data_IF_514504079411
#
_entry.id   IF_514504079411
#
_cell.length_a   1.000
_cell.length_b   1.000
_cell.length_c   1.000
_cell.angle_alpha   90.00
_cell.angle_beta   90.00
_cell.angle_gamma   90.00
#
_symmetry.space_group_name_H-M   'P 1'
#
loop_
_entity.id
_entity.type
_entity.pdbx_description
1 polymer ?
#
# COMPACT_ATOMS: atom_id res chain seq x y z
N UNK A 1 -19.59 -35.33 16.09
CA UNK A 1 -18.91 -33.65 15.29
C UNK A 1 -18.27 -32.70 16.03
N UNK A 2 -17.56 -32.23 15.88
CA UNK A 2 -16.15 -32.14 16.36
C UNK A 2 -15.85 -30.28 15.91
N UNK A 3 -16.55 -29.24 16.85
CA UNK A 3 -16.42 -28.07 16.17
C UNK A 3 -14.59 -27.95 15.15
N UNK A 4 -14.99 -27.32 13.94
CA UNK A 4 -13.41 -27.41 13.84
C UNK A 4 -13.10 -26.17 14.30
N UNK A 5 -11.62 -26.22 14.67
CA UNK A 5 -10.75 -25.46 15.73
C UNK A 5 -10.57 -24.44 14.84
N UNK A 6 -10.55 -22.87 15.67
CA UNK A 6 -10.03 -21.77 15.09
C UNK A 6 -9.17 -21.54 13.94
N UNK A 7 -8.07 -22.55 14.13
CA UNK A 7 -6.94 -22.76 13.27
C UNK A 7 -7.31 -22.89 11.79
N UNK A 8 -8.74 -23.09 11.84
CA UNK A 8 -8.85 -23.71 10.27
C UNK A 8 -9.46 -22.71 9.51
N UNK A 9 -10.06 -21.86 10.20
CA UNK A 9 -10.42 -20.57 10.10
C UNK A 9 -9.34 -19.59 9.14
N UNK A 10 -8.34 -19.44 9.55
CA UNK A 10 -7.21 -18.55 9.14
C UNK A 10 -6.52 -19.24 8.14
N UNK A 11 -6.81 -20.22 7.48
CA UNK A 11 -5.96 -20.99 6.37
C UNK A 11 -7.07 -20.63 4.99
N UNK A 12 -8.37 -20.13 5.36
CA UNK A 12 -8.61 -20.13 4.38
C UNK A 12 -8.77 -18.30 3.30
N UNK A 13 -8.22 -17.76 4.26
CA UNK A 13 -7.49 -16.27 3.93
C UNK A 13 -5.97 -16.45 3.98
N UNK A 14 -5.46 -17.38 2.83
CA UNK A 14 -4.70 -17.47 2.51
C UNK A 14 -2.98 -15.95 2.43
N UNK A 15 -3.69 -15.10 2.22
CA UNK A 15 -3.23 -13.72 1.73
C UNK A 15 -3.08 -12.70 3.02
N UNK A 16 -4.04 -13.19 4.32
CA UNK A 16 -3.95 -12.26 5.66
C UNK A 16 -2.88 -12.09 6.92
N UNK A 17 -2.15 -13.04 7.06
CA UNK A 17 -0.80 -13.05 8.09
C UNK A 17 0.06 -12.48 7.19
N UNK A 18 0.50 -12.76 5.35
CA UNK A 18 1.55 -12.94 4.68
C UNK A 18 2.01 -11.26 4.97
N UNK A 19 1.20 -10.59 4.88
CA UNK A 19 1.07 -9.01 4.14
C UNK A 19 0.96 -7.93 5.46
N UNK A 20 1.04 -8.02 6.79
CA UNK A 20 0.82 -7.04 7.99
C UNK A 20 1.15 -6.29 7.72
N UNK A 21 2.68 -5.82 6.68
CA UNK A 21 3.41 -4.90 6.64
C UNK A 21 2.60 -3.80 5.45
N UNK A 22 1.23 -4.38 4.85
CA UNK A 22 0.51 -3.93 3.59
C UNK A 22 -0.41 -3.27 4.09
N UNK A 23 -1.18 -4.90 5.38
CA UNK A 23 -2.55 -3.74 5.89
C UNK A 23 -1.78 -2.91 6.61
N UNK A 24 -1.11 -2.56 7.52
CA UNK A 24 -0.56 -1.49 8.25
C UNK A 24 -0.52 -0.10 7.07
N UNK A 25 0.31 -0.60 5.67
CA UNK A 25 0.62 0.63 5.07
C UNK A 25 -1.09 1.02 4.14
N UNK A 26 -1.74 0.22 4.06
CA UNK A 26 -3.65 0.32 3.74
C UNK A 26 -4.06 0.98 4.63
N UNK A 27 -4.07 0.86 6.06
CA UNK A 27 -4.63 1.57 7.04
C UNK A 27 -3.93 3.00 7.30
N UNK A 28 -2.83 2.93 6.81
CA UNK A 28 -2.20 4.68 6.96
C UNK A 28 -2.60 5.49 5.87
N UNK A 29 -2.44 4.29 4.60
CA UNK A 29 -3.38 5.67 3.71
C UNK A 29 -4.55 5.73 4.02
N UNK A 30 -5.70 4.94 4.61
CA UNK A 30 -6.78 4.99 4.17
C UNK A 30 -7.22 5.85 6.04
N UNK A 31 -6.34 5.82 6.53
CA UNK A 31 -6.53 7.27 7.85
C UNK A 31 -6.29 8.37 7.09
N UNK A 32 -5.19 8.41 6.32
CA UNK A 32 -4.69 10.10 5.58
C UNK A 32 -5.62 10.32 5.10
N UNK A 33 -5.70 10.02 3.75
CA UNK A 33 -7.02 10.18 2.87
C UNK A 33 -8.39 10.13 3.49
N UNK A 34 -9.07 9.61 4.91
CA UNK A 34 -10.01 10.26 5.12
C UNK A 34 -9.97 11.54 6.11
N UNK A 35 -8.47 11.29 6.74
CA UNK A 35 -8.34 12.49 7.56
C UNK A 35 -8.01 13.93 6.69
N UNK A 36 -7.68 13.50 5.58
CA UNK A 36 -7.28 14.91 4.51
C UNK A 36 -8.79 15.56 4.23
N UNK A 37 -9.70 14.38 3.83
CA UNK A 37 -10.63 14.41 3.10
C UNK A 37 -11.54 15.58 3.78
N UNK A 38 -11.75 14.64 5.04
CA UNK A 38 -12.54 16.28 6.25
C UNK A 38 -11.83 17.35 6.48
N UNK A 39 -10.62 17.44 6.48
CA UNK A 39 -10.04 18.82 6.56
C UNK A 39 -10.19 19.76 5.08
N UNK A 40 -10.07 18.87 3.69
CA UNK A 40 -10.77 19.37 2.43
C UNK A 40 -12.08 20.02 2.90
N UNK A 41 -13.18 19.06 3.13
CA UNK A 41 -14.42 19.12 3.08
C UNK A 41 -15.13 20.73 3.73
N UNK A 42 -13.91 20.79 5.40
CA UNK A 42 -14.22 21.66 6.29
C UNK A 42 -13.55 22.90 5.84
N UNK A 43 -12.62 23.06 5.24
CA UNK A 43 -12.17 24.20 4.72
C UNK A 43 -12.50 24.89 3.56
N UNK A 44 -13.11 23.89 2.58
CA UNK A 44 -13.42 24.64 1.58
C UNK A 44 -15.24 25.04 0.73
N UNK A 45 -15.84 23.97 1.95
CA UNK A 45 -17.57 24.05 2.23
C UNK A 45 -17.79 25.85 2.00
N UNK A 46 -18.82 26.58 1.16
CA UNK A 46 -18.78 27.16 1.45
C UNK A 46 -18.38 28.66 0.82
N UNK A 47 -16.28 28.54 0.55
CA UNK A 47 -15.79 29.22 -0.03
C UNK A 47 -15.51 28.39 -1.41
N UNK A 48 -15.22 27.22 -1.59
CA UNK A 48 -15.20 26.77 -3.32
C UNK A 48 -16.54 25.72 -3.99
N UNK A 49 -16.81 26.68 -4.80
CA UNK A 49 -18.12 26.44 -5.30
C UNK A 49 -18.26 24.75 -5.84
N UNK A 50 -17.06 23.74 -6.30
CA UNK A 50 -16.41 22.98 -6.92
C UNK A 50 -16.38 21.94 -5.64
N UNK A 51 -16.43 21.91 -4.33
CA UNK A 51 -16.63 21.40 -3.36
C UNK A 51 -17.95 21.67 -2.19
N UNK A 52 -18.78 20.54 -2.95
CA UNK A 52 -19.94 21.39 -1.83
C UNK A 52 -20.53 19.98 -0.97
N UNK A 53 -20.29 18.86 -1.51
CA UNK A 53 -20.13 17.73 -0.73
C UNK A 53 -19.04 16.66 0.00
N UNK A 54 -19.77 15.85 0.94
CA UNK A 54 -17.80 15.05 1.28
C UNK A 54 -17.63 14.11 -0.10
N UNK A 55 -18.28 13.51 -0.79
CA UNK A 55 -17.72 12.93 -2.06
C UNK A 55 -16.51 13.72 -2.78
N UNK A 56 -17.08 15.14 -2.86
CA UNK A 56 -15.90 16.40 -3.94
C UNK A 56 -14.74 16.32 -3.27
N UNK A 57 -14.74 16.51 -1.91
CA UNK A 57 -13.43 16.56 -1.22
C UNK A 57 -13.02 15.55 -1.03
N UNK A 58 -13.80 14.40 -1.14
CA UNK A 58 -12.96 12.83 -1.44
C UNK A 58 -12.50 12.31 -2.61
N UNK A 59 -13.45 12.76 -3.74
CA UNK A 59 -13.00 13.16 -4.70
C UNK A 59 -11.33 14.17 -5.58
N UNK A 60 -11.52 15.21 -4.76
CA UNK A 60 -10.27 15.50 -5.00
C UNK A 60 -9.30 15.39 -4.30
N UNK A 61 -9.10 14.37 -2.74
CA UNK A 61 -8.06 13.65 -2.09
C UNK A 61 -7.84 13.04 -2.98
N UNK A 62 -8.51 11.78 -3.31
CA UNK A 62 -8.18 10.67 -3.55
C UNK A 62 -7.11 10.71 -5.42
N UNK A 63 -7.86 11.92 -5.98
CA UNK A 63 -7.42 11.86 -7.54
C UNK A 63 -5.87 13.12 -7.37
N UNK A 64 -5.63 14.02 -6.17
CA UNK A 64 -4.56 14.58 -5.47
C UNK A 64 -3.62 13.29 -5.15
N UNK A 65 -3.67 12.44 -4.29
CA UNK A 65 -3.46 11.49 -3.73
C UNK A 65 -2.53 10.05 -4.91
N UNK A 66 -3.77 9.90 -5.78
CA UNK A 66 -2.63 8.66 -6.91
C UNK A 66 -2.57 10.06 -8.20
N UNK A 67 -2.09 10.95 -7.70
CA UNK A 67 -1.10 12.23 -8.97
C UNK A 67 -2.25 11.85 -9.80
N UNK A 68 -3.31 11.28 -10.15
CA UNK A 68 -3.99 11.73 -11.75
C UNK A 68 -4.34 13.13 -11.47
N UNK A 69 -4.82 13.70 -10.86
CA UNK A 69 -4.59 15.15 -11.22
C UNK A 69 -5.75 15.63 -12.02
N UNK A 70 -7.21 15.57 -12.54
CA UNK A 70 -7.73 15.85 -13.30
C UNK A 70 -8.01 17.42 -13.73
N UNK A 71 -8.13 17.99 -12.13
CA UNK A 71 -7.94 19.36 -12.54
C UNK A 71 -9.06 19.74 -12.57
N UNK A 72 -10.39 19.45 -12.86
CA UNK A 72 -12.01 19.53 -12.81
C UNK A 72 -12.59 20.52 -11.20
N UNK A 73 -11.58 19.68 -9.93
CA UNK A 73 -11.64 20.75 -8.61
C UNK A 73 -10.31 20.51 -8.17
N UNK A 74 -10.37 21.60 -7.68
CA UNK A 74 -8.78 22.35 -6.88
C UNK A 74 -9.42 23.14 -5.95
N UNK A 75 -8.48 23.09 -4.97
CA UNK A 75 -8.66 23.83 -3.50
C UNK A 75 -8.59 25.69 -3.54
N UNK A 76 -9.11 26.57 -3.73
CA UNK A 76 -8.95 27.77 -3.60
C UNK A 76 -8.71 28.79 -2.38
N UNK A 77 -7.47 29.38 -2.64
CA UNK A 77 -7.16 30.54 -1.83
C UNK A 77 -5.69 30.21 -1.95
N UNK A 78 -5.20 31.07 -1.00
CA UNK A 78 -3.32 30.54 -0.59
C UNK A 78 -3.46 29.18 0.78
N UNK A 79 -4.30 29.20 1.38
CA UNK A 79 -4.04 27.89 2.53
C UNK A 79 -4.28 27.05 1.73
N UNK A 80 -5.59 26.57 0.74
CA UNK A 80 -6.45 25.79 0.32
C UNK A 80 -4.66 25.02 -0.71
N UNK A 81 -4.14 25.81 -1.53
CA UNK A 81 -3.01 26.02 -2.05
C UNK A 81 -1.71 25.00 -1.42
N UNK A 82 -1.47 25.54 0.04
CA UNK A 82 -0.48 25.35 0.88
C UNK A 82 -0.92 23.49 1.25
N UNK A 83 -2.49 23.42 1.12
CA UNK A 83 -3.07 22.32 1.95
C UNK A 83 -3.25 20.97 0.59
N UNK A 84 -3.13 21.57 -0.58
CA UNK A 84 -2.94 20.69 -1.92
C UNK A 84 -1.54 20.43 -1.91
N UNK A 85 -0.26 20.76 -1.89
CA UNK A 85 1.31 20.92 -1.84
C UNK A 85 1.01 19.68 -0.58
N UNK A 86 0.86 19.50 0.38
CA UNK A 86 0.47 19.26 1.90
C UNK A 86 0.33 17.63 1.32
N UNK A 87 -0.89 17.57 1.20
CA UNK A 87 -1.42 16.61 0.20
C UNK A 87 -1.00 15.73 -0.50
N UNK A 88 -0.14 16.22 -1.99
CA UNK A 88 0.43 15.72 -2.55
C UNK A 88 2.03 15.27 -2.07
N UNK A 89 2.77 15.93 -1.08
CA UNK A 89 4.40 15.36 -0.64
C UNK A 89 3.84 13.79 0.15
N UNK A 90 2.76 14.02 1.41
CA UNK A 90 2.30 13.10 1.64
C UNK A 90 1.47 12.23 1.25
N UNK A 91 0.94 12.53 0.52
CA UNK A 91 0.16 11.48 -0.50
C UNK A 91 0.99 10.40 -1.41
N UNK A 92 2.03 11.06 -2.29
CA UNK A 92 2.54 10.52 -2.78
C UNK A 92 3.24 9.29 -2.17
N UNK A 93 3.79 9.84 -1.42
CA UNK A 93 4.87 9.00 -0.07
C UNK A 93 4.02 7.71 0.57
N UNK A 94 2.65 7.86 0.81
CA UNK A 94 1.69 6.75 1.41
C UNK A 94 1.46 5.73 0.12
N UNK A 95 1.28 6.32 -0.74
CA UNK A 95 0.57 5.46 -2.25
C UNK A 95 1.80 4.68 -2.70
N UNK A 96 3.14 5.53 -2.71
CA UNK A 96 4.30 4.37 -3.19
C UNK A 96 4.50 3.07 -2.02
N UNK A 97 4.18 3.99 -1.09
CA UNK A 97 5.12 2.71 -0.10
C UNK A 97 3.88 1.75 0.05
N UNK A 98 2.74 1.98 -0.28
CA UNK A 98 1.47 0.45 -0.71
C UNK A 98 1.69 0.08 -1.43
N UNK A 99 1.58 0.24 -2.90
CA UNK A 99 2.39 0.00 -4.18
C UNK A 99 3.76 -0.89 -4.00
N UNK A 100 4.63 -0.24 -3.03
CA UNK A 100 5.93 -1.03 -3.36
C UNK A 100 5.68 -2.37 -2.46
N UNK A 101 4.99 -2.41 -1.27
CA UNK A 101 4.60 -3.54 -0.45
C UNK A 101 3.74 -4.59 -0.82
N UNK A 102 2.73 -4.03 -2.10
CA UNK A 102 2.01 -5.41 -2.65
C UNK A 102 2.40 -5.89 -3.42
N UNK A 103 3.13 -4.75 -4.27
CA UNK A 103 4.07 -5.68 -5.52
C UNK A 103 5.63 -6.26 -5.21
N UNK A 104 5.63 -5.93 -3.91
CA UNK A 104 7.42 -6.83 -3.28
C UNK A 104 7.13 -8.51 -3.78
N UNK A 105 8.21 -8.36 -4.47
CA UNK A 105 8.20 -10.53 -5.30
C UNK A 105 7.99 -11.01 -3.42
N UNK A 106 7.24 -12.43 -3.36
CA UNK A 106 7.60 -12.97 -2.36
C UNK A 106 9.30 -14.03 -2.51
N UNK A 107 10.03 -13.65 -1.27
CA UNK A 107 11.33 -13.86 -1.55
C UNK A 107 11.77 -15.31 -0.90
N UNK A 108 12.15 -16.15 -1.37
CA UNK A 108 12.05 -17.68 -1.09
C UNK A 108 13.30 -17.74 0.57
N UNK A 109 13.16 -18.73 1.93
CA UNK A 109 13.46 -18.98 2.36
C UNK A 109 14.37 -19.94 2.48
N UNK A 110 15.63 -19.78 1.76
CA UNK A 110 16.37 -21.16 1.60
C UNK A 110 17.43 -21.14 2.09
N UNK A 111 18.21 -21.55 3.29
CA UNK A 111 19.80 -21.69 3.89
C UNK A 111 20.67 -22.05 2.47
N UNK A 112 21.43 -21.17 2.23
CA UNK A 112 22.35 -21.43 1.59
C UNK A 112 23.67 -22.41 1.82
N UNK A 113 23.90 -23.75 1.34
CA UNK A 113 24.67 -24.50 2.20
C UNK A 113 26.37 -24.19 1.85
N UNK A 114 26.58 -23.38 1.49
CA UNK A 114 28.06 -23.04 1.36
C UNK A 114 28.27 -21.74 2.35
N UNK A 115 27.27 -20.58 1.93
CA UNK A 115 28.06 -19.21 2.77
C UNK A 115 26.37 -18.86 3.85
N UNK A 116 25.87 -19.58 3.89
CA UNK A 116 24.70 -19.32 4.97
C UNK A 116 23.19 -18.04 4.88
N UNK A 117 23.54 -17.72 3.14
CA UNK A 117 22.49 -16.59 3.05
C UNK A 117 21.24 -17.48 2.87
N UNK A 118 19.83 -16.65 3.77
CA UNK A 118 18.84 -17.40 4.14
C UNK A 118 17.90 -16.75 2.52
N UNK A 119 17.85 -15.41 2.26
CA UNK A 119 16.90 -14.91 1.59
C UNK A 119 17.18 -14.88 0.52
N UNK A 120 16.73 -15.18 -0.71
CA UNK A 120 17.01 -15.20 -2.06
C UNK A 120 15.47 -15.08 -3.27
N UNK A 121 15.93 -14.74 -4.07
CA UNK A 121 14.77 -14.45 -5.17
C UNK A 121 14.29 -15.74 -5.31
N UNK A 122 12.80 -15.94 -5.67
CA UNK A 122 11.48 -16.92 -5.82
C UNK A 122 12.38 -18.20 -6.73
N UNK A 123 13.07 -17.19 -7.96
CA UNK A 123 13.33 -17.78 -9.11
C UNK A 123 14.72 -18.32 -8.99
N UNK A 124 15.92 -17.84 -7.94
CA UNK A 124 17.09 -18.13 -8.21
C UNK A 124 17.76 -19.71 -8.07
N UNK A 125 18.13 -19.67 -9.48
CA UNK A 125 19.01 -20.98 -9.57
C UNK A 125 20.25 -20.92 -8.78
N UNK A 126 20.53 -19.61 -8.37
CA UNK A 126 22.25 -19.11 -8.01
C UNK A 126 21.96 -18.44 -6.80
N UNK A 127 22.81 -18.82 -5.44
CA UNK A 127 23.30 -18.00 -4.73
C UNK A 127 23.90 -16.59 -4.91
N UNK A 128 23.10 -15.44 -4.95
CA UNK A 128 23.17 -14.07 -5.20
C UNK A 128 25.22 -13.47 -4.28
N UNK A 129 25.25 -14.14 -3.33
CA UNK A 129 26.32 -13.78 -2.13
C UNK A 129 27.51 -14.65 -2.47
N UNK A 130 27.08 -15.95 -3.22
CA UNK A 130 28.88 -17.09 -3.17
C UNK A 130 28.34 -17.68 -4.68
N UNK A 131 27.47 -17.69 -5.22
CA UNK A 131 27.68 -18.19 -6.64
C UNK A 131 27.34 -19.74 -6.80
N UNK A 132 26.79 -20.15 -5.44
CA UNK A 132 26.63 -21.58 -5.42
C UNK A 132 24.96 -21.89 -5.74
N UNK A 133 25.15 -22.90 -6.98
CA UNK A 133 23.96 -23.49 -7.23
C UNK A 133 22.55 -24.01 -6.21
N UNK A 134 21.74 -23.16 -6.31
CA UNK A 134 20.84 -23.49 -5.48
C UNK A 134 19.62 -24.48 -6.16
N UNK A 135 19.08 -25.39 -5.56
CA UNK A 135 18.48 -26.60 -6.01
C UNK A 135 16.85 -26.37 -4.51
N UNK A 136 16.17 -25.32 -4.63
CA UNK A 136 15.16 -24.45 -4.16
C UNK A 136 13.88 -24.96 -4.34
N UNK A 137 12.89 -26.33 -4.03
CA UNK A 137 12.06 -26.57 -4.04
C UNK A 137 10.56 -25.95 -4.69
N UNK A 138 10.49 -26.10 -5.63
CA UNK A 138 9.59 -25.75 -6.74
C UNK A 138 8.12 -26.19 -6.19
N UNK A 139 7.15 -26.00 -5.31
CA UNK A 139 5.68 -26.13 -5.20
C UNK A 139 5.06 -26.70 -5.98
N UNK A 140 5.07 -25.69 -7.28
CA UNK A 140 4.33 -26.06 -8.21
C UNK A 140 2.61 -25.62 -8.59
N UNK A 141 2.71 -24.73 -8.09
CA UNK A 141 1.41 -23.84 -7.79
C UNK A 141 1.18 -22.75 -8.54
N UNK A 142 2.26 -22.13 -9.99
CA UNK A 142 2.04 -21.52 -10.48
C UNK A 142 0.94 -21.83 -11.78
#
# INVERSE_FOLDING_TARGET
HSPPTLDQLRADIPGFLRNETAIRAALNLLIFLFAMTALVYQTQTGVNDRITNYVDALYFTVTTLTTTGFGDVTLVGNAGKLLSVAIMIFGISLFLRLVQVVLKPAKANFPCPVCGLRRHDHDAVHCKACGTVLNIPDDGVD
#
